data_IF_768633221784
#
_entry.id   IF_768633221784
#
_cell.length_a   1.000
_cell.length_b   1.000
_cell.length_c   1.000
_cell.angle_alpha   90.00
_cell.angle_beta   90.00
_cell.angle_gamma   90.00
#
_symmetry.space_group_name_H-M   'P 1'
#
loop_
_entity.id
_entity.type
_entity.pdbx_description
1 polymer ?
#
# COMPACT_ATOMS: atom_id res chain seq x y z
N UNK A 1 22.03 15.38 -31.05
CA UNK A 1 20.62 16.45 -30.00
C UNK A 1 20.24 15.13 -28.88
N UNK A 2 19.96 15.53 -27.70
CA UNK A 2 19.99 14.84 -26.48
C UNK A 2 19.99 15.90 -25.32
N UNK A 3 19.86 17.17 -25.66
CA UNK A 3 19.67 18.27 -24.53
C UNK A 3 18.62 18.56 -23.74
N UNK A 4 17.78 18.65 -24.69
CA UNK A 4 16.15 19.45 -23.57
C UNK A 4 15.82 18.24 -22.77
N UNK A 5 15.82 17.12 -22.95
CA UNK A 5 14.52 15.83 -22.46
C UNK A 5 15.67 15.90 -20.77
N UNK A 6 16.47 15.69 -20.80
CA UNK A 6 17.62 15.06 -19.68
C UNK A 6 17.18 16.85 -18.48
N UNK A 7 17.28 18.24 -19.14
CA UNK A 7 17.27 19.40 -18.34
C UNK A 7 16.11 18.95 -17.44
N UNK A 8 15.00 18.80 -18.37
CA UNK A 8 13.52 19.10 -17.65
C UNK A 8 13.56 18.13 -16.85
N UNK A 9 14.15 16.84 -17.17
CA UNK A 9 13.91 15.88 -15.94
C UNK A 9 14.39 16.28 -14.42
N UNK A 10 15.90 16.64 -14.89
CA UNK A 10 16.59 17.52 -13.00
C UNK A 10 15.76 18.51 -12.99
N UNK A 11 15.42 19.35 -13.94
CA UNK A 11 14.39 20.58 -13.01
C UNK A 11 13.74 20.03 -11.95
N UNK A 12 12.61 18.90 -12.42
CA UNK A 12 11.62 18.20 -12.13
C UNK A 12 11.67 17.60 -11.04
N UNK A 13 12.83 16.99 -10.92
CA UNK A 13 13.39 16.23 -9.47
C UNK A 13 13.66 17.28 -8.42
N UNK A 14 14.53 18.26 -8.94
CA UNK A 14 14.93 19.61 -8.05
C UNK A 14 13.65 19.72 -7.17
N UNK A 15 12.58 20.86 -8.54
CA UNK A 15 11.11 20.65 -7.31
C UNK A 15 10.42 20.10 -6.89
N UNK A 16 10.79 18.20 -6.99
CA UNK A 16 9.54 17.41 -6.41
C UNK A 16 10.75 17.21 -4.88
N UNK A 17 11.99 17.32 -4.91
CA UNK A 17 12.76 17.06 -3.59
C UNK A 17 12.52 18.66 -2.75
N UNK A 18 12.94 19.78 -3.79
CA UNK A 18 12.36 20.89 -2.42
C UNK A 18 10.93 21.20 -2.42
N UNK A 19 9.82 20.55 -2.74
CA UNK A 19 8.40 20.52 -2.51
C UNK A 19 8.12 19.00 -1.37
N UNK A 20 9.07 18.16 -1.44
CA UNK A 20 8.89 17.07 -0.61
C UNK A 20 9.92 17.56 0.95
N UNK A 21 10.56 18.68 0.93
CA UNK A 21 11.44 18.96 2.05
C UNK A 21 10.06 20.02 2.91
N UNK A 22 9.05 20.73 2.23
CA UNK A 22 8.44 21.57 2.45
C UNK A 22 7.22 20.81 3.44
N UNK A 23 6.57 19.35 3.48
CA UNK A 23 5.87 18.48 4.29
C UNK A 23 6.53 18.97 5.51
N UNK A 24 5.42 19.23 5.81
CA UNK A 24 5.27 18.86 7.71
C UNK A 24 5.62 17.53 8.07
N UNK A 25 6.30 17.67 9.61
CA UNK A 25 6.78 16.28 10.17
C UNK A 25 5.98 15.73 10.51
N UNK A 26 4.60 16.48 11.18
CA UNK A 26 3.47 15.97 11.51
C UNK A 26 2.36 16.43 10.54
N UNK A 27 1.01 15.23 9.98
CA UNK A 27 0.13 15.93 9.16
C UNK A 27 -1.28 15.49 9.78
N UNK A 28 -2.14 16.53 9.23
CA UNK A 28 -3.29 16.18 9.84
C UNK A 28 -4.25 15.43 9.33
N UNK A 29 -4.88 14.28 9.61
CA UNK A 29 -6.08 13.70 8.76
C UNK A 29 -7.35 14.95 8.63
N UNK A 30 -7.43 14.94 7.53
CA UNK A 30 -8.33 15.53 6.98
C UNK A 30 -9.45 14.96 6.82
N UNK A 31 -9.82 13.47 6.47
CA UNK A 31 -11.06 12.76 5.97
C UNK A 31 -11.83 12.22 7.11
N UNK A 32 -13.04 12.79 6.51
CA UNK A 32 -14.42 12.97 7.41
C UNK A 32 -14.49 11.96 8.27
N UNK A 33 -14.16 9.84 7.89
CA UNK A 33 -14.40 9.38 8.51
C UNK A 33 -13.17 9.21 9.26
N UNK A 34 -11.89 9.85 9.24
CA UNK A 34 -10.42 9.71 9.89
C UNK A 34 -10.10 8.77 10.27
N UNK A 35 -9.35 8.09 9.13
CA UNK A 35 -9.01 6.81 8.62
C UNK A 35 -7.53 7.22 8.76
N UNK A 36 -6.59 8.03 9.40
CA UNK A 36 -5.56 8.50 9.39
C UNK A 36 -5.15 8.71 11.24
N UNK A 37 -5.76 8.92 11.59
CA UNK A 37 -5.87 9.76 13.07
C UNK A 37 -6.53 8.68 14.14
N UNK A 38 -7.54 7.64 13.53
CA UNK A 38 -8.43 6.71 14.41
C UNK A 38 -7.51 5.79 14.94
N UNK A 39 -6.87 5.51 16.40
CA UNK A 39 -6.56 4.77 16.70
C UNK A 39 -6.83 3.12 16.76
N UNK A 40 -6.14 2.13 16.87
CA UNK A 40 -6.52 0.84 16.60
C UNK A 40 -7.29 0.37 17.76
N UNK A 41 -8.23 -0.15 17.24
CA UNK A 41 -9.17 -1.17 18.25
C UNK A 41 -9.06 -2.57 18.41
N UNK A 42 -9.85 -3.46 19.06
CA UNK A 42 -9.74 -4.25 19.36
C UNK A 42 -10.05 -5.37 18.05
N UNK A 43 -11.33 -4.80 17.58
CA UNK A 43 -11.65 -5.59 16.67
C UNK A 43 -11.23 -5.55 15.22
N UNK A 44 -10.16 -4.33 15.07
CA UNK A 44 -9.24 -4.02 14.09
C UNK A 44 -8.25 -5.30 14.32
N UNK A 45 -7.52 -5.52 15.53
CA UNK A 45 -6.77 -6.82 16.05
C UNK A 45 -7.45 -8.00 15.73
N UNK A 46 -8.67 -8.61 16.08
CA UNK A 46 -9.58 -9.53 16.00
C UNK A 46 -9.69 -9.79 14.04
N UNK A 47 -9.78 -8.63 13.46
CA UNK A 47 -10.13 -8.90 11.93
C UNK A 47 -8.59 -9.44 11.54
N UNK A 48 -7.53 -9.24 11.49
CA UNK A 48 -6.49 -9.47 11.24
C UNK A 48 -5.92 -10.80 11.45
N UNK A 49 -6.37 -10.74 12.91
CA UNK A 49 -5.85 -12.47 13.36
C UNK A 49 -6.60 -12.99 12.57
N UNK A 50 -7.97 -13.15 12.51
CA UNK A 50 -8.85 -13.75 11.50
C UNK A 50 -7.94 -13.76 9.89
N UNK A 51 -7.35 -12.84 9.50
CA UNK A 51 -7.09 -12.92 8.52
C UNK A 51 -5.85 -13.69 7.89
N UNK A 52 -4.64 -13.75 9.30
CA UNK A 52 -3.67 -14.35 9.15
C UNK A 52 -3.76 -15.90 9.39
N UNK A 53 -4.85 -16.26 10.03
CA UNK A 53 -5.33 -17.64 10.39
C UNK A 53 -5.39 -18.25 8.99
N UNK A 54 -5.96 -17.85 8.29
CA UNK A 54 -6.51 -17.93 6.34
C UNK A 54 -5.24 -18.15 5.75
N UNK A 55 -4.45 -17.55 5.89
CA UNK A 55 -3.38 -17.21 5.02
C UNK A 55 -1.99 -18.29 5.43
N UNK A 56 -1.94 -19.05 6.35
CA UNK A 56 -1.47 -19.80 6.88
C UNK A 56 -0.11 -19.63 8.01
N UNK A 57 0.02 -20.32 8.97
CA UNK A 57 0.79 -20.31 10.44
C UNK A 57 1.79 -20.09 10.00
N UNK A 58 2.51 -21.09 8.61
CA UNK A 58 3.95 -21.98 8.60
C UNK A 58 4.68 -20.39 7.96
N UNK A 59 4.27 -18.84 7.84
CA UNK A 59 5.77 -17.85 7.34
C UNK A 59 6.81 -18.17 8.44
N UNK A 60 7.64 -17.86 7.74
CA UNK A 60 9.53 -18.14 8.83
C UNK A 60 8.84 -16.72 9.82
N UNK A 61 9.71 -17.27 11.14
CA UNK A 61 9.69 -16.30 12.08
C UNK A 61 10.89 -15.21 11.63
N UNK A 62 11.02 -13.81 12.32
CA UNK A 62 12.06 -13.38 12.24
C UNK A 62 13.04 -13.39 13.20
N UNK A 63 13.85 -12.76 12.84
CA UNK A 63 15.15 -13.03 13.86
C UNK A 63 14.82 -13.21 15.35
N UNK A 64 13.41 -12.78 16.07
CA UNK A 64 13.22 -12.85 17.38
C UNK A 64 12.52 -13.83 17.63
N UNK A 65 12.55 -14.94 17.07
CA UNK A 65 11.63 -16.04 17.43
C UNK A 65 10.15 -15.81 17.83
N UNK A 66 9.43 -14.94 17.67
CA UNK A 66 7.96 -14.53 17.83
C UNK A 66 7.30 -15.20 16.42
N UNK A 67 6.11 -16.11 16.58
CA UNK A 67 5.77 -16.85 15.68
C UNK A 67 4.26 -16.13 15.69
N UNK A 68 3.52 -16.19 14.42
CA UNK A 68 2.21 -15.83 14.43
C UNK A 68 1.40 -16.81 15.45
N UNK A 69 1.87 -17.88 16.04
CA UNK A 69 0.86 -18.71 17.09
C UNK A 69 1.20 -17.63 18.68
N UNK A 70 2.17 -17.35 18.88
CA UNK A 70 2.02 -16.35 19.88
C UNK A 70 1.72 -15.28 20.41
N UNK A 71 1.77 -14.52 18.98
CA UNK A 71 0.91 -13.22 18.74
C UNK A 71 -0.76 -13.47 19.20
N UNK A 72 -1.24 -14.22 18.11
CA UNK A 72 -2.86 -15.55 18.30
C UNK A 72 -3.30 -15.32 19.72
N UNK A 73 -2.22 -15.95 20.50
CA UNK A 73 -2.57 -15.66 22.06
C UNK A 73 -2.83 -14.69 22.74
N UNK A 74 -2.05 -13.39 21.90
CA UNK A 74 -2.00 -11.61 23.11
C UNK A 74 -3.48 -11.54 22.82
N UNK A 75 -4.39 -11.17 23.84
CA UNK A 75 -5.56 -10.59 24.00
C UNK A 75 -5.02 -9.02 23.23
N UNK A 76 -6.38 -9.53 22.45
CA UNK A 76 -7.04 -8.11 21.48
C UNK A 76 -6.80 -6.66 21.61
N UNK A 77 -7.32 -6.43 23.04
CA UNK A 77 -6.93 -5.16 23.67
C UNK A 77 -6.06 -4.87 24.01
N UNK A 78 -4.93 -5.81 24.45
CA UNK A 78 -3.03 -5.53 24.91
C UNK A 78 -2.26 -5.66 23.87
N UNK A 79 -2.92 -6.09 22.61
CA UNK A 79 -2.06 -5.92 21.40
C UNK A 79 -2.09 -4.75 20.44
N UNK A 80 -4.08 -4.08 20.61
CA UNK A 80 -4.23 -3.68 20.08
C UNK A 80 -3.76 -2.11 20.85
N UNK A 81 -3.54 -1.67 22.04
CA UNK A 81 -2.83 -0.82 22.96
C UNK A 81 -1.28 -0.77 22.37
N UNK A 82 -0.37 -1.95 22.24
CA UNK A 82 0.79 -2.09 22.12
C UNK A 82 0.50 -1.23 20.75
N UNK A 83 0.01 -1.72 19.59
CA UNK A 83 0.59 -0.92 19.06
C UNK A 83 -0.11 0.36 18.28
N UNK A 84 -0.79 0.91 19.66
CA UNK A 84 -0.83 2.17 19.58
C UNK A 84 -0.16 3.44 19.91
N UNK A 85 0.62 2.71 20.95
CA UNK A 85 1.87 3.16 21.84
C UNK A 85 2.84 2.90 20.73
N UNK A 86 3.73 2.05 20.13
CA UNK A 86 4.89 1.75 19.51
C UNK A 86 4.79 2.19 17.95
N UNK A 87 3.61 2.56 17.40
CA UNK A 87 3.38 2.51 16.17
C UNK A 87 4.94 3.12 15.43
N UNK A 88 4.97 4.39 16.01
CA UNK A 88 6.33 5.36 15.30
C UNK A 88 7.51 4.48 16.03
N UNK A 89 7.75 3.72 16.62
CA UNK A 89 9.09 2.67 16.97
C UNK A 89 9.31 1.86 16.11
N UNK A 90 7.87 0.99 15.63
CA UNK A 90 8.17 0.33 14.75
C UNK A 90 8.15 0.69 13.15
N UNK A 91 8.01 1.07 12.67
CA UNK A 91 8.36 1.78 11.33
C UNK A 91 9.00 2.15 11.07
N UNK A 92 10.39 2.20 11.67
CA UNK A 92 11.86 2.89 11.58
C UNK A 92 12.71 1.83 11.19
N UNK A 93 12.80 0.58 11.50
CA UNK A 93 13.12 -1.10 11.91
C UNK A 93 13.37 -1.70 10.67
N UNK A 94 13.50 -1.41 9.40
CA UNK A 94 13.58 -1.88 8.12
C UNK A 94 14.57 -3.25 7.80
N UNK A 95 14.44 -3.91 8.27
CA UNK A 95 15.73 -5.42 8.82
C UNK A 95 14.94 -6.64 9.28
N UNK A 96 14.55 -7.65 8.57
CA UNK A 96 14.24 -8.74 9.13
C UNK A 96 12.80 -8.72 10.29
N UNK A 97 11.84 -8.64 9.34
CA UNK A 97 10.33 -8.37 10.04
C UNK A 97 9.94 -9.40 10.93
N UNK A 98 10.36 -8.76 12.31
CA UNK A 98 9.27 -8.81 13.23
C UNK A 98 7.82 -9.10 13.24
N UNK A 99 6.99 -10.69 13.79
CA UNK A 99 5.93 -10.70 12.75
C UNK A 99 4.71 -9.26 13.54
N UNK A 100 5.07 -8.86 14.79
CA UNK A 100 4.45 -7.67 15.25
C UNK A 100 4.28 -6.41 14.33
N UNK A 101 5.88 -6.45 13.28
CA UNK A 101 5.96 -5.16 12.40
C UNK A 101 4.78 -5.82 11.01
N UNK A 102 4.97 -7.10 10.43
CA UNK A 102 3.69 -7.83 10.25
C UNK A 102 2.57 -7.59 10.21
N UNK A 103 2.10 -7.56 11.28
CA UNK A 103 0.72 -6.89 11.81
C UNK A 103 0.44 -5.57 11.72
N UNK A 104 1.60 -5.21 12.00
CA UNK A 104 1.44 -3.54 11.96
C UNK A 104 0.73 -3.26 10.27
N UNK A 105 2.04 -3.54 9.87
CA UNK A 105 1.88 -3.37 8.28
C UNK A 105 0.72 -3.85 7.82
N UNK A 106 0.09 -5.18 7.72
CA UNK A 106 -1.19 -5.40 7.45
C UNK A 106 -2.59 -4.54 8.21
N UNK A 107 -2.17 -4.29 9.52
CA UNK A 107 -3.25 -3.06 10.26
C UNK A 107 -3.16 -1.87 9.17
N UNK A 108 -2.36 -1.27 8.92
CA UNK A 108 -2.08 -0.30 8.17
C UNK A 108 -2.52 -0.49 6.61
N UNK A 109 -2.03 -1.55 5.94
CA UNK A 109 -2.46 -1.92 4.75
C UNK A 109 -4.09 -2.17 4.69
N UNK A 110 -4.50 -2.57 5.60
CA UNK A 110 -6.39 -3.05 5.57
C UNK A 110 -6.56 -1.32 5.61
N UNK A 111 -6.48 -0.61 6.32
CA UNK A 111 -6.87 1.04 6.67
C UNK A 111 -7.07 1.50 5.42
N UNK A 112 -5.54 1.65 5.08
CA UNK A 112 -5.03 2.59 3.72
C UNK A 112 -6.22 2.09 2.41
N UNK A 113 -6.36 0.59 2.23
CA UNK A 113 -7.37 -0.08 1.04
C UNK A 113 -8.68 0.59 1.31
N UNK A 114 -9.21 0.29 2.56
CA UNK A 114 -10.51 0.90 2.74
C UNK A 114 -10.68 2.69 2.30
N UNK A 115 -9.86 3.36 2.33
CA UNK A 115 -10.00 4.86 2.46
C UNK A 115 -9.82 4.71 0.12
N UNK A 116 -9.01 3.82 0.54
CA UNK A 116 -8.60 4.29 -1.52
C UNK A 116 -9.74 3.97 -2.04
N UNK A 117 -10.86 2.11 -1.34
CA UNK A 117 -11.88 2.11 -2.25
C UNK A 117 -12.90 3.30 -1.79
N UNK A 118 -13.30 3.71 -0.43
CA UNK A 118 -14.53 4.07 -0.14
C UNK A 118 -14.08 5.77 -1.02
N UNK A 119 -12.90 6.12 -1.30
CA UNK A 119 -12.88 7.54 -2.14
C UNK A 119 -12.71 7.13 -3.11
N UNK A 120 -12.65 5.87 -3.94
CA UNK A 120 -12.24 4.64 -5.54
C UNK A 120 -11.70 5.51 -5.89
N UNK A 121 -10.07 5.76 -5.27
CA UNK A 121 -9.38 6.52 -5.86
C UNK A 121 -8.38 5.38 -7.33
N UNK A 122 -8.94 3.67 -7.12
CA UNK A 122 -8.25 2.83 -7.79
C UNK A 122 -9.33 2.78 -9.12
N UNK A 123 -8.76 2.73 -9.85
CA UNK A 123 -9.75 2.48 -11.31
C UNK A 123 -10.00 1.13 -11.85
N UNK A 124 -11.04 0.77 -12.02
CA UNK A 124 -11.62 -0.51 -12.26
C UNK A 124 -10.36 -1.36 -13.37
N UNK A 125 -9.39 -1.55 -13.88
CA UNK A 125 -8.92 -1.47 -14.70
C UNK A 125 -7.70 -1.78 -13.83
N UNK A 126 -7.68 -1.73 -12.24
CA UNK A 126 -6.95 -2.36 -11.41
C UNK A 126 -6.73 -3.12 -10.67
N UNK A 127 -6.21 -4.62 -10.67
CA UNK A 127 -6.39 -6.00 -10.78
C UNK A 127 -5.32 -6.25 -9.44
N UNK A 128 -4.10 -5.71 -9.93
CA UNK A 128 -3.04 -6.57 -9.17
C UNK A 128 -3.03 -5.93 -7.58
N UNK A 129 -3.12 -7.20 -6.64
CA UNK A 129 -2.92 -7.08 -4.87
C UNK A 129 -4.09 -6.09 -4.82
N UNK A 130 -5.61 -6.56 -5.52
CA UNK A 130 -6.90 -6.27 -4.95
C UNK A 130 -7.45 -7.24 -4.55
N UNK A 131 -8.37 -7.52 -3.27
CA UNK A 131 -9.04 -8.30 -3.05
C UNK A 131 -10.05 -8.24 -3.46
N UNK A 132 -10.71 -9.87 -4.27
CA UNK A 132 -12.36 -9.91 -5.47
C UNK A 132 -11.28 -10.19 -6.34
N UNK A 133 -10.47 -9.38 -6.61
CA UNK A 133 -9.94 -9.06 -8.12
C UNK A 133 -9.00 -10.62 -8.47
N UNK A 134 -8.99 -11.20 -9.53
CA UNK A 134 -8.14 -11.66 -9.63
C UNK A 134 -7.24 -11.42 -11.43
N UNK A 135 -5.94 -12.64 -11.30
CA UNK A 135 -5.23 -12.22 -12.58
C UNK A 135 -6.10 -12.31 -14.22
N UNK A 136 -7.44 -13.40 -13.99
CA UNK A 136 -8.14 -13.93 -15.08
C UNK A 136 -9.11 -13.34 -15.64
N UNK A 137 -8.94 -12.54 -14.60
CA UNK A 137 -10.40 -10.55 -14.73
C UNK A 137 -9.48 -10.07 -16.56
N UNK A 138 -7.76 -9.95 -16.45
CA UNK A 138 -7.45 -8.91 -17.23
C UNK A 138 -7.44 -9.82 -18.47
N UNK A 139 -7.25 -10.86 -18.12
CA UNK A 139 -7.02 -12.29 -19.70
C UNK A 139 -8.35 -12.23 -19.81
N UNK A 140 -9.14 -12.45 -19.28
CA UNK A 140 -10.84 -12.49 -19.98
C UNK A 140 -11.13 -10.97 -20.80
N UNK A 141 -10.76 -9.90 -19.94
CA UNK A 141 -11.11 -8.56 -20.44
C UNK A 141 -10.04 -8.79 -21.78
N UNK A 142 -8.74 -9.36 -22.31
CA UNK A 142 -7.94 -9.33 -23.41
C UNK A 142 -8.52 -10.21 -24.68
N UNK A 143 -8.99 -11.13 -23.94
CA UNK A 143 -9.33 -12.05 -25.04
C UNK A 143 -11.00 -11.57 -25.55
N UNK A 144 -11.71 -11.28 -24.46
CA UNK A 144 -13.16 -10.20 -25.16
C UNK A 144 -12.44 -9.24 -26.50
N UNK A 145 -11.83 -8.48 -25.82
CA UNK A 145 -11.48 -7.37 -27.15
C UNK A 145 -10.81 -7.89 -28.44
N UNK A 146 -9.75 -9.30 -28.51
CA UNK A 146 -9.47 -9.45 -29.65
C UNK A 146 -10.84 -10.33 -30.19
N UNK A 147 -11.41 -11.32 -29.73
CA UNK A 147 -12.73 -11.59 -30.33
C UNK A 147 -13.60 -10.37 -30.64
N UNK A 148 -13.94 -9.27 -30.30
CA UNK A 148 -14.61 -7.87 -31.23
C UNK A 148 -14.16 -7.45 -31.93
N UNK A 149 -12.33 -7.42 -31.59
CA UNK A 149 -11.73 -6.97 -32.96
C UNK A 149 -12.02 -7.78 -34.08
N UNK A 150 -11.68 -9.12 -34.00
CA UNK A 150 -12.50 -10.06 -35.11
C UNK A 150 -13.13 -10.09 -35.84
N UNK A 151 -14.53 -10.16 -34.73
CA UNK A 151 -15.90 -10.39 -35.02
C UNK A 151 -16.52 -8.38 -36.28
N UNK A 152 -15.26 -7.89 -35.85
CA UNK A 152 -15.89 -6.39 -36.37
C UNK A 152 -14.97 -6.32 -38.08
N UNK A 153 -14.27 -7.26 -38.17
CA UNK A 153 -12.96 -7.49 -39.46
C UNK A 153 -11.79 -6.23 -38.37
N UNK A 154 -11.76 -5.91 -37.73
CA UNK A 154 -10.82 -5.11 -37.24
C UNK A 154 -9.06 -5.80 -36.79
N UNK A 155 -8.39 -5.13 -37.09
CA UNK A 155 -7.05 -5.20 -35.66
C UNK A 155 -7.14 -4.61 -34.51
N UNK A 156 -6.36 -5.70 -33.47
CA UNK A 156 -6.32 -5.37 -32.21
C UNK A 156 -4.96 -5.20 -32.25
N UNK A 157 -4.34 -3.83 -31.72
CA UNK A 157 -2.85 -3.26 -31.55
C UNK A 157 -2.40 -3.67 -29.72
N UNK A 158 -1.56 -4.20 -28.65
CA UNK A 158 -1.80 -4.48 -27.82
C UNK A 158 0.07 -4.51 -27.61
N UNK A 159 -0.09 -4.06 -25.92
CA UNK A 159 1.23 -3.52 -25.53
C UNK A 159 1.66 -4.01 -24.51
N UNK A 160 2.66 -4.78 -24.10
CA UNK A 160 2.79 -4.92 -23.54
C UNK A 160 3.57 -4.47 -22.52
N UNK A 161 3.65 -4.12 -21.11
CA UNK A 161 4.76 -2.98 -20.59
C UNK A 161 4.71 -3.35 -19.50
N UNK A 162 6.26 -3.90 -18.85
CA UNK A 162 6.68 -4.35 -17.65
C UNK A 162 7.65 -3.19 -16.87
N UNK A 163 7.46 -3.00 -15.33
CA UNK A 163 8.71 -1.81 -14.98
C UNK A 163 9.33 -2.68 -14.52
N UNK A 164 10.57 -2.60 -14.83
CA UNK A 164 12.25 -2.85 -14.17
C UNK A 164 12.28 -2.44 -12.99
N UNK A 165 12.95 -3.65 -12.14
CA UNK A 165 12.75 -2.89 -10.29
C UNK A 165 11.83 -1.87 -9.58
N UNK A 166 10.31 -2.58 -10.10
CA UNK A 166 9.64 -1.64 -9.53
C UNK A 166 9.42 -0.89 -8.14
N UNK A 167 9.70 -1.43 -6.94
CA UNK A 167 9.93 -1.38 -5.54
C UNK A 167 11.37 -0.29 -5.26
N UNK A 168 12.47 -0.72 -5.93
CA UNK A 168 13.58 -0.24 -5.99
C UNK A 168 13.71 1.40 -6.22
N UNK A 169 12.83 1.25 -7.65
CA UNK A 169 12.90 2.85 -8.56
C UNK A 169 12.04 3.55 -8.50
N UNK A 170 11.02 3.43 -7.01
CA UNK A 170 9.86 4.30 -6.65
C UNK A 170 10.79 5.68 -6.26
N UNK A 171 10.39 6.82 -6.97
CA UNK A 171 10.95 8.70 -6.26
C UNK A 171 10.32 8.11 -5.01
N UNK A 172 10.32 8.49 -3.73
CA UNK A 172 9.81 7.91 -2.38
C UNK A 172 9.25 9.88 -2.47
N UNK A 173 9.94 10.68 -2.40
CA UNK A 173 9.59 12.13 -2.41
C UNK A 173 8.59 12.24 -3.04
N UNK A 174 8.53 12.16 -4.39
CA UNK A 174 7.24 12.06 -5.15
C UNK A 174 5.95 11.47 -4.75
N UNK A 175 6.24 10.27 -4.15
CA UNK A 175 5.47 9.11 -3.80
C UNK A 175 4.57 9.87 -2.58
N UNK A 176 5.14 10.55 -1.35
CA UNK A 176 4.58 11.24 -0.04
C UNK A 176 4.16 12.48 -0.69
N UNK A 177 4.28 12.95 -1.81
CA UNK A 177 3.46 14.57 -2.10
C UNK A 177 2.54 13.61 -3.13
N UNK A 178 2.17 12.71 -3.56
CA UNK A 178 1.44 12.93 -4.10
C UNK A 178 0.26 11.79 -3.26
N UNK A 179 0.22 11.39 -2.48
CA UNK A 179 0.03 10.33 -1.46
C UNK A 179 -0.94 11.39 -0.34
N UNK A 180 -0.01 12.57 -0.23
CA UNK A 180 -0.63 13.30 1.00
C UNK A 180 -1.69 14.57 0.28
N UNK A 181 -1.35 14.78 -1.71
CA UNK A 181 -2.15 15.51 -2.13
C UNK A 181 -3.75 14.27 -2.56
N UNK A 182 -3.42 12.94 -2.43
CA UNK A 182 -4.76 12.43 -2.36
C UNK A 182 -5.70 12.33 -1.11
N UNK A 183 -5.00 13.12 -0.01
CA UNK A 183 -5.51 12.88 1.32
C UNK A 183 -4.87 11.80 2.37
N UNK A 184 -4.12 11.26 2.01
CA UNK A 184 -3.48 10.16 2.45
C UNK A 184 -2.54 10.81 3.86
N UNK A 185 -2.86 11.06 5.06
CA UNK A 185 -2.18 12.68 5.96
C UNK A 185 -2.96 11.99 7.09
N UNK A 186 -1.54 11.84 8.20
CA UNK A 186 -2.29 11.66 9.84
C UNK A 186 -1.26 11.22 10.39
N UNK A 187 -1.60 10.68 11.64
CA UNK A 187 -0.59 10.57 12.42
C UNK A 187 -0.09 9.06 12.21
N UNK A 188 -0.86 7.92 11.35
CA UNK A 188 -0.68 6.96 11.32
C UNK A 188 0.69 6.50 10.01
N UNK A 189 0.91 7.82 9.71
CA UNK A 189 1.77 8.18 8.33
C UNK A 189 3.36 8.75 8.48
N UNK A 190 3.20 9.55 9.87
CA UNK A 190 4.42 10.91 9.91
C UNK A 190 5.64 9.78 11.05
#
# INVERSE_FOLDING_TARGET
MNAPETQTKTARRQLVDALARLLPATTIDETSERWFSTPWTSDDIAAIKYAVTQHGLGSASGWEDITYEYVLTIPNEKLALYMRMNHFLMALSIGLECVLLKILTLLMDRRIRQWAEAGKLLPASQNGFRPGFRTNNNAFILRCAAERAASQGKKLYVASVDLANAFPSVDRPLLWLKLKHLGLQGPLLD
#
